data_IF_265313209939
#
_entry.id   IF_265313209939
#
_cell.length_a   1.000
_cell.length_b   1.000
_cell.length_c   1.000
_cell.angle_alpha   90.00
_cell.angle_beta   90.00
_cell.angle_gamma   90.00
#
_symmetry.space_group_name_H-M   'P 1'
#
loop_
_entity.id
_entity.type
_entity.pdbx_description
1 polymer ?
#
# COMPACT_ATOMS: atom_id res chain seq x y z
N UNK A 1 -35.22 29.93 -1.04
CA UNK A 1 -34.02 30.66 -0.52
C UNK A 1 -33.24 30.47 -1.77
N UNK A 2 -32.82 31.97 -2.55
CA UNK A 2 -32.00 31.43 -3.62
C UNK A 2 -30.45 31.03 -3.08
N UNK A 3 -30.34 29.98 -3.74
CA UNK A 3 -29.01 29.59 -3.07
C UNK A 3 -28.16 31.02 -3.57
N UNK A 4 -27.02 31.59 -2.24
CA UNK A 4 -25.96 32.57 -2.82
C UNK A 4 -25.27 31.85 -4.02
N UNK A 5 -24.68 32.78 -5.25
CA UNK A 5 -23.79 32.17 -5.43
C UNK A 5 -22.27 32.13 -5.17
N UNK A 6 -21.87 32.77 -4.29
CA UNK A 6 -20.63 32.57 -3.28
C UNK A 6 -21.08 31.27 -2.53
N UNK A 7 -22.08 30.75 -2.22
CA UNK A 7 -22.01 29.57 -1.23
C UNK A 7 -21.72 28.31 -2.55
N UNK A 8 -22.15 28.48 -3.88
CA UNK A 8 -22.32 27.47 -4.87
C UNK A 8 -20.58 27.24 -5.25
N UNK A 9 -19.68 28.32 -4.98
CA UNK A 9 -18.50 28.63 -5.66
C UNK A 9 -17.49 28.02 -4.55
N UNK A 10 -17.78 28.53 -3.36
CA UNK A 10 -17.37 27.58 -1.53
C UNK A 10 -17.48 26.18 -2.46
N UNK A 11 -18.70 25.35 -2.40
CA UNK A 11 -18.65 24.06 -2.41
C UNK A 11 -18.17 23.65 -3.76
N UNK A 12 -17.94 24.16 -4.75
CA UNK A 12 -17.48 23.84 -6.06
C UNK A 12 -15.50 23.66 -5.97
N UNK A 13 -14.87 25.20 -5.11
CA UNK A 13 -13.51 24.58 -4.31
C UNK A 13 -12.90 23.64 -3.88
N UNK A 14 -14.52 23.19 -3.05
CA UNK A 14 -14.05 22.15 -2.18
C UNK A 14 -13.84 21.13 -2.86
N UNK A 15 -15.09 20.29 -3.33
CA UNK A 15 -15.48 19.22 -4.54
C UNK A 15 -13.32 19.44 -5.32
N UNK A 16 -13.52 20.29 -5.94
CA UNK A 16 -11.89 20.86 -6.83
C UNK A 16 -10.78 20.37 -5.92
N UNK A 17 -10.56 20.90 -5.12
CA UNK A 17 -9.38 20.37 -3.86
C UNK A 17 -9.28 18.86 -3.47
N UNK A 18 -10.64 18.11 -3.03
CA UNK A 18 -10.98 16.93 -2.99
C UNK A 18 -10.32 16.17 -4.04
N UNK A 19 -10.85 16.66 -5.16
CA UNK A 19 -10.95 15.88 -7.06
C UNK A 19 -9.27 15.87 -7.22
N UNK A 20 -8.32 17.00 -6.62
CA UNK A 20 -7.10 17.60 -6.73
C UNK A 20 -6.43 15.76 -6.29
N UNK A 21 -6.83 16.04 -5.19
CA UNK A 21 -6.01 14.70 -4.23
C UNK A 21 -6.39 13.50 -4.75
N UNK A 22 -7.54 13.43 -5.33
CA UNK A 22 -8.23 11.67 -5.71
C UNK A 22 -7.42 11.28 -6.93
N UNK A 23 -6.97 12.41 -7.98
CA UNK A 23 -6.53 12.23 -8.80
C UNK A 23 -4.97 11.67 -8.73
N UNK A 24 -4.33 12.88 -7.93
CA UNK A 24 -3.04 12.41 -7.05
C UNK A 24 -2.89 10.54 -6.81
N UNK A 25 -3.75 10.43 -6.10
CA UNK A 25 -4.05 9.28 -5.58
C UNK A 25 -4.25 8.18 -6.49
N UNK A 26 -5.05 8.65 -7.56
CA UNK A 26 -5.30 7.54 -9.01
C UNK A 26 -4.07 7.41 -9.63
N UNK A 27 -3.05 8.15 -9.62
CA UNK A 27 -1.93 8.16 -10.54
C UNK A 27 -1.20 7.19 -9.74
N UNK A 28 -0.79 7.31 -8.33
CA UNK A 28 0.33 6.66 -7.63
C UNK A 28 -0.40 5.07 -7.44
N UNK A 29 -2.09 4.84 -7.34
CA UNK A 29 -2.43 3.41 -7.26
C UNK A 29 -2.62 2.75 -9.01
N UNK A 30 -2.49 3.37 -9.82
CA UNK A 30 -1.59 2.87 -11.20
C UNK A 30 -0.35 2.50 -11.45
N UNK A 31 0.62 2.88 -10.91
CA UNK A 31 1.76 2.27 -10.49
C UNK A 31 2.20 1.44 -9.89
N UNK A 32 1.07 1.67 -8.76
CA UNK A 32 1.48 0.48 -7.43
C UNK A 32 1.04 -0.97 -7.65
N UNK A 33 0.07 -1.03 -8.89
CA UNK A 33 -0.64 -1.94 -9.05
C UNK A 33 0.57 -3.15 -9.85
N UNK A 34 0.54 -4.25 -9.50
CA UNK A 34 1.61 -5.18 -10.00
C UNK A 34 1.56 -5.21 -11.60
N UNK A 35 0.12 -5.56 -12.20
CA UNK A 35 -0.05 -5.76 -13.99
C UNK A 35 -0.57 -4.43 -14.00
N UNK A 36 -0.29 -2.83 -13.54
CA UNK A 36 -0.60 -1.49 -13.77
C UNK A 36 -1.69 -1.51 -14.30
N UNK A 37 -2.81 -2.12 -13.81
CA UNK A 37 -4.46 -2.09 -14.06
C UNK A 37 -4.87 -0.90 -13.41
N UNK A 38 -5.74 -0.44 -13.94
CA UNK A 38 -6.58 0.74 -13.51
C UNK A 38 -7.28 0.22 -12.08
N UNK A 39 -7.74 0.74 -11.04
CA UNK A 39 -8.73 0.81 -10.11
C UNK A 39 -9.90 1.44 -10.44
N UNK A 40 -11.11 0.41 -11.11
CA UNK A 40 -12.20 0.69 -11.24
C UNK A 40 -13.35 1.25 -10.38
N UNK A 41 -13.44 1.24 -9.12
CA UNK A 41 -14.36 2.01 -8.40
C UNK A 41 -14.03 3.30 -7.87
N UNK A 42 -13.12 3.59 -7.83
CA UNK A 42 -12.95 5.47 -8.23
C UNK A 42 -13.48 6.00 -9.17
N UNK A 43 -13.36 5.68 -10.15
CA UNK A 43 -13.58 5.82 -11.93
C UNK A 43 -15.26 6.43 -11.65
N UNK A 44 -15.63 5.04 -11.00
CA UNK A 44 -17.48 5.13 -11.31
C UNK A 44 -17.47 6.60 -10.55
N UNK A 45 -17.41 6.40 -9.18
CA UNK A 45 -17.40 7.72 -7.92
C UNK A 45 -17.45 8.85 -8.56
N UNK A 46 -16.08 9.30 -9.57
CA UNK A 46 -15.67 10.07 -10.09
C UNK A 46 -17.04 10.43 -11.81
N UNK A 47 -17.21 9.54 -12.09
CA UNK A 47 -18.19 9.90 -13.37
C UNK A 47 -19.70 10.17 -12.22
N UNK A 48 -19.91 9.51 -11.35
CA UNK A 48 -21.51 9.92 -10.37
C UNK A 48 -21.12 11.55 -10.06
N UNK A 49 -19.93 11.48 -9.59
CA UNK A 49 -19.73 13.02 -8.97
C UNK A 49 -20.18 14.60 -10.10
N UNK A 50 -19.14 13.68 -11.63
CA UNK A 50 -19.58 14.42 -13.20
C UNK A 50 -20.87 14.96 -13.03
N UNK A 51 -21.72 14.11 -13.34
CA UNK A 51 -23.24 13.88 -13.33
C UNK A 51 -24.30 14.75 -12.67
N UNK A 52 -23.78 14.43 -11.31
CA UNK A 52 -24.13 15.94 -10.26
C UNK A 52 -23.64 17.16 -10.72
N UNK A 53 -22.62 17.43 -10.73
CA UNK A 53 -21.79 18.51 -11.24
C UNK A 53 -22.81 18.82 -12.79
N UNK A 54 -23.22 18.35 -13.81
CA UNK A 54 -23.92 18.31 -14.87
C UNK A 54 -25.15 18.72 -14.78
N UNK A 55 -26.03 18.47 -13.89
CA UNK A 55 -27.27 18.76 -13.29
C UNK A 55 -27.44 20.08 -12.64
N UNK A 56 -25.83 20.76 -12.19
CA UNK A 56 -25.97 21.89 -11.27
C UNK A 56 -25.79 22.92 -12.84
N UNK A 57 -25.37 22.44 -13.04
CA UNK A 57 -24.68 23.77 -14.74
C UNK A 57 -26.03 23.63 -15.74
N UNK A 58 -26.45 22.66 -15.95
CA UNK A 58 -28.02 22.39 -16.57
C UNK A 58 -28.97 23.65 -15.88
N UNK A 59 -28.83 23.72 -14.68
CA UNK A 59 -29.75 24.61 -14.40
C UNK A 59 -29.40 25.93 -14.48
N UNK A 60 -28.05 26.34 -14.19
CA UNK A 60 -27.26 27.89 -14.09
C UNK A 60 -27.44 28.20 -15.44
N UNK A 61 -27.35 27.19 -16.35
CA UNK A 61 -27.60 27.64 -18.33
C UNK A 61 -29.09 27.34 -18.49
N UNK A 62 -29.74 27.59 -17.21
CA UNK A 62 -31.47 27.14 -18.12
C UNK A 62 -31.73 26.67 -19.11
N UNK A 63 -30.75 25.50 -19.13
CA UNK A 63 -30.93 24.00 -20.10
C UNK A 63 -32.22 23.45 -19.24
N UNK A 64 -32.40 23.47 -17.92
CA UNK A 64 -33.45 22.71 -17.32
C UNK A 64 -33.60 23.64 -16.02
N UNK A 65 -35.17 23.38 -15.50
CA UNK A 65 -35.85 24.25 -14.48
C UNK A 65 -35.28 23.18 -13.02
N UNK A 66 -35.11 23.95 -11.91
CA UNK A 66 -35.07 23.18 -10.80
C UNK A 66 -36.18 22.51 -10.19
N UNK A 67 -36.24 21.21 -10.26
CA UNK A 67 -37.25 20.78 -9.52
C UNK A 67 -38.02 21.29 -7.74
N UNK A 68 -36.77 21.74 -7.02
CA UNK A 68 -36.94 22.12 -6.05
C UNK A 68 -35.97 23.47 -5.48
N UNK A 69 -36.14 24.19 -4.47
CA UNK A 69 -35.51 25.49 -4.57
C UNK A 69 -33.90 24.70 -3.48
N UNK A 70 -33.57 23.74 -3.00
CA UNK A 70 -32.54 23.22 -2.59
C UNK A 70 -31.62 22.30 -3.55
N UNK A 71 -31.87 22.39 -4.82
CA UNK A 71 -31.47 20.93 -5.78
C UNK A 71 -30.78 21.43 -6.13
N UNK A 72 -29.69 22.56 -6.45
CA UNK A 72 -28.31 23.05 -6.17
C UNK A 72 -27.71 22.24 -5.74
N UNK A 73 -27.71 23.28 -4.63
CA UNK A 73 -27.27 22.41 -2.90
C UNK A 73 -27.01 20.71 -2.87
N UNK A 74 -27.90 19.99 -3.27
CA UNK A 74 -27.94 18.69 -2.83
C UNK A 74 -27.25 17.82 -4.26
N UNK A 75 -27.04 18.95 -5.78
CA UNK A 75 -26.30 18.19 -6.23
C UNK A 75 -25.07 18.75 -6.11
N UNK A 76 -24.61 19.71 -5.22
CA UNK A 76 -23.00 19.78 -4.60
C UNK A 76 -22.94 18.87 -4.11
N UNK A 77 -23.75 18.97 -3.11
CA UNK A 77 -23.26 17.79 -2.01
C UNK A 77 -23.05 16.16 -2.39
N UNK A 78 -23.94 16.05 -3.31
CA UNK A 78 -24.02 14.95 -4.23
C UNK A 78 -22.80 14.58 -4.98
N UNK A 79 -22.22 15.37 -5.07
CA UNK A 79 -21.03 15.73 -6.11
C UNK A 79 -19.69 15.57 -5.00
N UNK A 80 -19.76 16.10 -3.60
CA UNK A 80 -18.55 16.21 -2.91
C UNK A 80 -18.72 14.54 -2.35
N UNK A 81 -19.73 14.24 -2.18
CA UNK A 81 -19.92 12.61 -1.73
C UNK A 81 -19.40 11.67 -2.47
N UNK A 82 -19.61 11.85 -3.90
CA UNK A 82 -18.76 10.98 -4.46
C UNK A 82 -17.43 10.77 -5.01
N UNK A 83 -16.77 12.02 -4.76
CA UNK A 83 -15.70 12.45 -4.79
C UNK A 83 -14.80 12.09 -3.52
N UNK A 84 -15.61 12.39 -2.46
CA UNK A 84 -15.05 12.11 -1.13
C UNK A 84 -14.90 10.18 -1.06
N UNK A 85 -15.82 9.76 -1.50
CA UNK A 85 -16.16 7.86 -1.71
C UNK A 85 -14.67 7.24 -2.50
N UNK A 86 -14.84 8.41 -3.83
CA UNK A 86 -13.45 7.66 -4.55
C UNK A 86 -12.10 7.71 -3.91
N UNK A 87 -11.88 9.38 -2.70
CA UNK A 87 -10.87 9.18 -2.10
C UNK A 87 -10.44 8.10 -1.31
N UNK A 88 -11.39 7.39 -0.44
CA UNK A 88 -11.20 6.60 0.71
C UNK A 88 -10.93 5.78 -0.02
N UNK A 89 -12.18 4.94 -1.27
CA UNK A 89 -11.48 4.00 -2.07
C UNK A 89 -10.23 3.79 -2.19
N UNK A 90 -9.39 4.77 -2.83
CA UNK A 90 -8.02 4.90 -3.53
C UNK A 90 -7.11 4.78 -2.14
N UNK A 91 -7.34 5.41 -0.77
CA UNK A 91 -6.55 5.20 0.31
C UNK A 91 -7.00 3.93 0.86
N UNK A 92 -7.94 3.18 0.66
CA UNK A 92 -7.99 1.89 0.87
C UNK A 92 -7.36 0.73 -0.21
N UNK A 93 -7.09 1.05 -1.16
CA UNK A 93 -6.54 0.63 -2.41
C UNK A 93 -5.13 0.44 -2.08
N UNK A 94 -4.29 2.08 -1.82
CA UNK A 94 -3.16 2.06 -2.05
C UNK A 94 -2.62 1.29 -0.85
N UNK A 95 -3.50 1.90 0.71
CA UNK A 95 -2.54 0.94 1.58
C UNK A 95 -2.31 -0.81 1.66
N UNK A 96 -3.60 -0.91 0.89
CA UNK A 96 -3.37 -2.70 0.76
C UNK A 96 -2.13 -3.22 -0.14
N UNK A 97 -2.35 -2.56 -1.25
CA UNK A 97 -0.91 -3.12 -1.86
C UNK A 97 0.15 -2.16 -1.67
N UNK A 98 0.68 -1.44 -0.85
CA UNK A 98 1.85 -0.99 0.05
C UNK A 98 2.34 -2.17 0.64
N UNK A 99 1.63 -2.18 1.58
CA UNK A 99 1.65 -3.99 2.61
C UNK A 99 2.30 -4.61 2.03
N UNK A 100 1.46 -5.25 1.46
CA UNK A 100 1.18 -6.26 0.56
C UNK A 100 3.19 -6.23 -0.21
N UNK A 101 3.35 -4.77 -1.05
CA UNK A 101 4.38 -4.99 -1.76
C UNK A 101 5.74 -4.80 -0.68
N UNK A 102 5.48 -4.52 0.58
CA UNK A 102 6.55 -4.61 1.36
C UNK A 102 6.92 -5.56 1.80
N UNK A 103 5.85 -6.57 2.42
CA UNK A 103 5.79 -7.88 2.29
C UNK A 103 6.92 -8.64 1.22
N UNK A 104 6.13 -8.68 -0.11
CA UNK A 104 6.55 -9.75 -1.46
C UNK A 104 8.08 -9.18 -1.19
N UNK A 105 8.69 -7.39 -1.02
CA UNK A 105 9.99 -7.65 -1.16
C UNK A 105 10.92 -8.26 0.13
N UNK A 106 10.53 -9.00 0.65
CA UNK A 106 10.84 -9.19 2.52
C UNK A 106 10.60 -11.18 2.63
N UNK A 107 9.86 -11.60 2.25
CA UNK A 107 9.20 -12.46 1.73
C UNK A 107 10.24 -13.94 1.77
N UNK A 108 11.37 -13.73 0.77
CA UNK A 108 12.44 -13.99 0.67
C UNK A 108 13.59 -14.57 1.13
N UNK A 109 13.57 -13.06 2.37
CA UNK A 109 14.37 -13.09 2.99
C UNK A 109 14.66 -13.74 4.24
N UNK A 110 15.67 -14.10 4.59
CA UNK A 110 15.30 -15.19 6.53
C UNK A 110 15.26 -14.30 7.30
N UNK A 111 15.01 -14.70 8.59
CA UNK A 111 14.45 -14.21 9.69
C UNK A 111 16.03 -13.45 10.17
N UNK A 112 17.32 -14.52 10.18
CA UNK A 112 18.83 -13.69 10.23
C UNK A 112 18.92 -13.14 9.65
N UNK A 113 19.22 -12.95 8.24
CA UNK A 113 19.23 -11.50 7.24
C UNK A 113 18.45 -10.25 7.91
N UNK A 114 17.37 -10.42 8.15
CA UNK A 114 16.44 -9.19 8.66
C UNK A 114 16.62 -8.86 9.65
N UNK A 115 17.41 -9.39 10.93
CA UNK A 115 17.87 -9.16 12.43
C UNK A 115 19.32 -8.73 12.17
N UNK A 116 20.27 -9.21 11.12
CA UNK A 116 21.18 -8.86 11.13
C UNK A 116 21.40 -7.42 10.52
N UNK A 117 20.66 -7.19 9.15
CA UNK A 117 21.04 -6.09 8.19
C UNK A 117 19.89 -5.20 8.54
N UNK A 118 18.79 -5.42 8.54
CA UNK A 118 17.56 -4.81 8.53
C UNK A 118 16.49 -4.43 9.89
N UNK A 119 17.64 -4.39 11.45
CA UNK A 119 16.90 -4.74 12.27
C UNK A 119 15.46 -3.64 12.77
N UNK A 120 15.53 -2.65 12.23
CA UNK A 120 13.92 -1.59 12.44
C UNK A 120 13.05 -2.48 11.50
N UNK A 121 13.12 -3.57 11.16
CA UNK A 121 11.88 -3.99 10.75
C UNK A 121 11.09 -4.70 11.43
N UNK A 122 11.72 -5.05 12.46
CA UNK A 122 10.47 -6.35 13.68
C UNK A 122 10.45 -4.95 14.59
N UNK A 123 11.67 -4.44 15.21
CA UNK A 123 11.18 -3.24 16.18
C UNK A 123 10.63 -2.40 15.95
N UNK A 124 10.34 -1.68 14.62
CA UNK A 124 9.42 -0.37 14.15
C UNK A 124 8.40 -1.10 13.04
N UNK A 125 8.96 -1.40 11.92
CA UNK A 125 8.11 -1.02 10.65
C UNK A 125 6.89 -1.99 10.90
N UNK A 126 7.29 -3.63 11.19
CA UNK A 126 6.12 -4.63 11.21
C UNK A 126 5.19 -3.91 12.07
N UNK A 127 5.53 -3.70 13.28
CA UNK A 127 4.65 -2.90 14.49
C UNK A 127 3.88 -1.82 14.02
N UNK A 128 4.31 -1.05 13.47
CA UNK A 128 3.64 0.34 12.82
C UNK A 128 2.92 0.17 11.97
N UNK A 129 3.22 -1.03 10.98
CA UNK A 129 1.83 -1.38 9.67
C UNK A 129 0.99 -1.94 10.37
N UNK A 130 1.22 -2.92 11.57
CA UNK A 130 -0.27 -3.37 12.36
C UNK A 130 -0.75 -2.12 12.93
N UNK A 131 -0.27 -0.82 13.36
CA UNK A 131 -1.07 0.18 14.11
C UNK A 131 -1.97 0.73 12.73
N UNK A 132 -0.80 0.85 12.17
CA UNK A 132 -1.40 1.83 10.40
C UNK A 132 -3.05 0.83 10.41
N UNK A 133 -2.87 -0.33 10.46
CA UNK A 133 -4.10 -1.18 9.77
C UNK A 133 -5.11 -1.04 11.14
N UNK A 134 -4.86 -1.01 12.64
CA UNK A 134 -6.10 -0.62 13.63
C UNK A 134 -6.60 0.95 13.24
N UNK A 135 -5.51 2.29 13.14
CA UNK A 135 -6.35 3.55 12.50
C UNK A 135 -6.90 3.47 11.20
N UNK A 136 -5.80 2.92 10.35
CA UNK A 136 -7.40 2.64 8.78
C UNK A 136 -8.80 1.94 9.25
N UNK A 137 -9.13 1.00 9.78
CA UNK A 137 -10.07 0.29 10.75
C UNK A 137 -10.94 1.55 10.91
N UNK A 138 -9.90 2.49 12.09
CA UNK A 138 -11.17 3.16 12.57
C UNK A 138 -11.24 4.33 11.74
N UNK A 139 -11.26 4.86 10.64
CA UNK A 139 -11.21 5.31 9.53
C UNK A 139 -12.69 4.97 9.25
N UNK A 140 -12.50 3.45 8.80
CA UNK A 140 -13.55 3.16 8.17
C UNK A 140 -14.24 3.15 9.04
N UNK A 141 -14.83 2.77 10.43
CA UNK A 141 -15.53 2.84 11.17
C UNK A 141 -16.50 3.93 11.09
N UNK A 142 -15.63 5.09 11.25
CA UNK A 142 -16.06 6.20 11.54
C UNK A 142 -16.58 6.83 10.79
N UNK A 143 -15.97 7.04 9.27
CA UNK A 143 -16.53 7.96 7.71
C UNK A 143 -17.98 7.72 7.85
N UNK A 144 -18.42 8.63 7.70
CA UNK A 144 -19.75 9.18 7.36
C UNK A 144 -19.85 10.09 5.76
N UNK A 145 -20.75 8.78 5.04
CA UNK A 145 -21.04 9.13 3.73
C UNK A 145 -21.55 10.13 3.44
N UNK A 146 -22.57 10.53 4.74
CA UNK A 146 -23.58 11.95 5.05
C UNK A 146 -23.11 13.29 4.86
N UNK A 147 -21.73 13.51 5.89
CA UNK A 147 -21.03 13.87 6.85
C UNK A 147 -19.35 14.26 5.88
N UNK A 148 -18.76 14.45 4.62
CA UNK A 148 -17.63 14.46 3.77
C UNK A 148 -16.52 15.31 4.89
N UNK A 149 -15.93 14.72 5.58
CA UNK A 149 -15.09 15.30 6.47
C UNK A 149 -13.60 15.27 5.58
N UNK A 150 -13.36 16.27 5.20
CA UNK A 150 -11.82 16.57 4.02
C UNK A 150 -10.68 16.20 5.10
N UNK A 151 -10.44 16.62 5.88
CA UNK A 151 -9.66 16.57 7.16
C UNK A 151 -9.57 14.98 8.03
N UNK A 152 -10.61 14.08 7.35
CA UNK A 152 -10.53 12.25 7.59
C UNK A 152 -9.75 11.92 6.51
N UNK A 153 -10.09 12.02 5.16
CA UNK A 153 -9.01 12.30 3.92
C UNK A 153 -7.90 12.29 3.95
N UNK A 154 -7.30 13.57 4.95
CA UNK A 154 -6.23 13.91 5.03
C UNK A 154 -4.93 13.21 5.92
N UNK A 155 -5.79 12.87 6.92
CA UNK A 155 -5.39 11.83 7.84
C UNK A 155 -5.01 10.58 7.47
N UNK A 156 -5.66 10.20 7.31
CA UNK A 156 -5.93 8.89 6.47
C UNK A 156 -4.42 8.97 5.10
N UNK A 157 -4.34 9.98 4.37
CA UNK A 157 -3.12 10.80 3.67
C UNK A 157 -1.43 10.41 4.04
N UNK A 158 -1.91 10.94 5.45
CA UNK A 158 -0.68 10.64 6.08
C UNK A 158 -0.27 9.15 6.86
N UNK A 159 -1.20 8.29 6.89
CA UNK A 159 -0.87 7.04 7.39
C UNK A 159 -0.29 6.47 5.83
N UNK A 160 -0.72 7.03 4.92
CA UNK A 160 -0.39 6.01 3.43
C UNK A 160 1.25 6.60 3.21
N UNK A 161 1.42 8.21 3.78
CA UNK A 161 2.96 8.48 3.80
C UNK A 161 3.80 8.01 4.41
N UNK A 162 3.45 7.24 5.58
CA UNK A 162 4.35 6.74 6.54
C UNK A 162 4.26 5.22 5.89
N UNK A 163 3.34 4.48 5.60
CA UNK A 163 3.40 3.28 5.40
C UNK A 163 4.77 3.04 3.90
N UNK A 164 4.62 4.57 2.80
CA UNK A 164 5.21 4.45 1.93
C UNK A 164 7.04 4.87 2.28
N UNK A 165 6.92 5.67 3.43
CA UNK A 165 8.59 5.76 3.95
C UNK A 165 9.06 4.51 4.04
N UNK A 166 8.43 3.53 5.05
CA UNK A 166 8.67 1.83 5.12
C UNK A 166 9.19 0.94 3.36
N UNK A 167 7.84 0.98 2.56
CA UNK A 167 8.29 0.63 1.20
C UNK A 167 9.96 1.44 0.49
N UNK A 168 9.74 2.56 1.02
CA UNK A 168 11.36 3.20 0.32
C UNK A 168 12.52 2.92 1.13
N UNK A 169 12.25 2.61 2.28
CA UNK A 169 13.29 2.30 3.36
C UNK A 169 13.60 0.51 2.64
N UNK A 170 12.75 -0.28 2.96
CA UNK A 170 12.84 -1.76 2.34
C UNK A 170 13.54 -1.52 1.11
N UNK A 171 13.02 -1.10 0.53
CA UNK A 171 13.70 -1.11 -1.65
C UNK A 171 15.16 -1.01 -1.22
N UNK A 172 15.02 0.07 -0.63
CA UNK A 172 16.81 0.49 -0.35
C UNK A 172 17.48 -0.53 0.53
N UNK A 173 17.18 -1.07 1.45
CA UNK A 173 17.73 -1.92 2.13
C UNK A 173 18.13 -3.59 1.16
N UNK A 174 17.23 -3.60 0.42
CA UNK A 174 17.09 -4.74 0.19
C UNK A 174 18.11 -5.45 -0.63
N UNK A 175 19.10 -4.72 -1.49
CA UNK A 175 20.28 -5.58 -2.30
C UNK A 175 21.43 -5.90 -0.40
N UNK A 176 21.45 -5.17 0.38
CA UNK A 176 21.75 -5.29 1.38
C UNK A 176 21.77 -6.62 1.99
N UNK A 177 20.79 -7.20 2.24
CA UNK A 177 19.64 -8.07 2.20
C UNK A 177 19.80 -9.83 1.23
N UNK A 178 19.61 -9.29 0.38
CA UNK A 178 20.09 -10.01 -0.56
C UNK A 178 21.83 -10.82 -0.80
N UNK A 179 22.67 -9.78 -0.50
CA UNK A 179 24.20 -10.19 -0.53
C UNK A 179 24.60 -10.81 0.68
N UNK A 180 24.11 -10.83 1.66
CA UNK A 180 23.97 -11.14 2.93
C UNK A 180 23.45 -12.48 2.81
N UNK A 181 21.71 -12.74 1.99
CA UNK A 181 21.84 -14.28 2.02
C UNK A 181 23.14 -14.88 1.06
N UNK A 182 23.13 -14.68 0.43
CA UNK A 182 24.09 -15.05 -0.62
C UNK A 182 25.55 -15.37 0.02
N UNK A 183 26.17 -14.55 0.81
CA UNK A 183 27.03 -15.14 1.43
C UNK A 183 26.81 -16.10 2.67
N UNK A 184 25.89 -15.87 2.96
CA UNK A 184 25.27 -17.09 4.72
C UNK A 184 25.14 -18.61 3.76
N UNK A 185 25.24 -18.39 2.14
CA UNK A 185 24.61 -20.03 1.49
C UNK A 185 25.88 -20.48 1.47
N UNK A 186 26.75 -19.51 0.72
CA UNK A 186 28.41 -20.00 0.38
C UNK A 186 28.89 -20.40 1.50
N UNK A 187 28.73 -20.20 2.45
CA UNK A 187 29.64 -20.22 4.03
C UNK A 187 28.75 -21.68 4.01
N UNK A 188 27.85 -21.75 4.11
CA UNK A 188 27.10 -23.22 4.49
C UNK A 188 27.14 -24.21 3.63
N UNK A 189 27.47 -23.90 2.25
CA UNK A 189 27.71 -25.10 1.03
C UNK A 189 29.17 -25.15 1.50
N UNK A 190 29.96 -24.56 1.49
CA UNK A 190 31.72 -24.88 1.94
C UNK A 190 32.14 -25.52 3.01
N UNK A 191 31.15 -25.04 4.22
CA UNK A 191 31.05 -26.10 5.68
C UNK A 191 30.58 -27.21 5.39
N UNK A 192 29.32 -27.74 4.70
CA UNK A 192 28.84 -28.63 4.17
C UNK A 192 29.75 -29.55 3.40
N UNK A 193 30.71 -29.37 2.42
CA UNK A 193 31.67 -29.72 1.61
C UNK A 193 32.67 -29.96 2.27
N UNK A 194 33.51 -29.26 2.94
CA UNK A 194 34.28 -29.63 4.16
C UNK A 194 34.19 -31.07 4.75
N UNK A 195 32.64 -30.75 5.65
CA UNK A 195 32.10 -31.87 6.47
C UNK A 195 32.14 -33.23 5.14
N UNK A 196 31.68 -33.31 4.07
CA UNK A 196 31.76 -34.56 3.25
C UNK A 196 33.50 -35.13 3.12
N UNK A 197 34.22 -34.20 2.83
CA UNK A 197 35.37 -34.31 2.75
C UNK A 197 36.11 -35.17 4.24
N UNK A 198 35.85 -34.85 5.06
CA UNK A 198 35.76 -35.16 6.44
C UNK A 198 35.48 -36.50 6.16
N UNK A 199 34.15 -37.28 5.99
CA UNK A 199 33.84 -37.97 6.37
C UNK A 199 34.25 -39.10 4.96
N UNK A 200 34.62 -38.96 3.81
CA UNK A 200 35.68 -38.93 3.00
C UNK A 200 37.05 -39.61 3.47
N UNK A 201 37.72 -38.77 4.10
CA UNK A 201 38.67 -39.33 4.58
C UNK A 201 38.53 -40.20 5.79
N UNK A 202 37.92 -40.31 7.01
CA UNK A 202 37.12 -41.37 7.65
C UNK A 202 36.99 -42.59 7.21
N UNK A 203 36.44 -42.65 6.22
CA UNK A 203 36.34 -43.86 5.37
C UNK A 203 37.35 -44.38 5.13
N UNK A 204 37.85 -43.27 4.02
CA UNK A 204 39.86 -44.24 3.12
C UNK A 204 40.16 -45.05 4.43
N UNK A 205 40.85 -43.99 5.67
CA UNK A 205 41.74 -44.49 6.84
C UNK A 205 40.69 -46.15 7.47
N UNK A 206 39.32 -45.75 8.06
CA UNK A 206 39.03 -47.07 8.43
C UNK A 206 39.05 -48.53 7.62
N UNK A 207 38.91 -47.99 5.91
CA UNK A 207 38.89 -49.21 5.17
C UNK A 207 40.56 -49.45 5.23
N UNK A 208 41.23 -48.84 5.17
CA UNK A 208 42.82 -49.54 5.02
C UNK A 208 42.99 -49.70 6.13
N UNK A 209 42.71 -49.53 7.53
CA UNK A 209 43.26 -49.88 8.52
C UNK A 209 42.28 -51.22 8.71
N UNK A 210 40.99 -51.86 8.05
CA UNK A 210 40.37 -53.28 8.18
C UNK A 210 40.58 -53.88 7.81
N UNK A 211 41.50 -53.54 6.10
CA UNK A 211 42.46 -54.33 5.30
C UNK A 211 43.54 -54.80 5.83
N UNK A 212 44.53 -53.80 6.40
CA UNK A 212 45.50 -54.30 7.18
C UNK A 212 45.13 -55.75 8.27
N UNK A 213 44.26 -55.12 8.88
CA UNK A 213 44.16 -56.38 10.17
C UNK A 213 43.36 -57.65 9.62
N UNK A 214 42.73 -57.74 8.60
CA UNK A 214 42.00 -58.77 7.58
C UNK A 214 43.36 -59.35 7.23
N UNK A 215 44.36 -58.61 6.25
CA UNK A 215 45.60 -59.22 5.72
C UNK A 215 46.59 -59.94 7.19
N UNK A 216 46.62 -59.39 8.25
CA UNK A 216 47.01 -60.18 9.67
C UNK A 216 46.53 -61.12 10.41
N UNK A 217 45.22 -61.63 10.33
CA UNK A 217 44.48 -62.22 10.99
C UNK A 217 43.99 -63.38 10.18
#
# INVERSE_FOLDING_TARGET
MKVNDTEIEERLKEITKLYLKVRELMLYADELHPEKKTFIPPINEIRNAFDHLMRVFAVKFELKTAAKEDYITNNLEGALRHVYRAAFDLLDYVSINLRNKILDEINEISTEALNVVFPEYYQKIRPDIEKASTEISDFRYRKDMGDPKIDDVKKYAEIIDRIKSYLDKTLEIRPSLIAYEERKKKEVRKSKFLEILIYIAIAIVSGVIGAVLYAYF
#
